data_IF_181545889799
#
_entry.id   IF_181545889799
#
_cell.length_a   1.000
_cell.length_b   1.000
_cell.length_c   1.000
_cell.angle_alpha   90.00
_cell.angle_beta   90.00
_cell.angle_gamma   90.00
#
_symmetry.space_group_name_H-M   'P 1'
#
loop_
_entity.id
_entity.type
_entity.pdbx_description
1 polymer ?
#
# COMPACT_ATOMS: atom_id res chain seq x y z
N UNK A 1 -4.59 -36.22 -0.81
CA UNK A 1 -5.52 -37.04 -0.15
C UNK A 1 -6.97 -37.25 -0.64
N UNK A 2 -7.73 -38.92 -0.62
CA UNK A 2 -8.78 -38.56 -1.49
C UNK A 2 -9.99 -38.59 -0.38
N UNK A 3 -10.96 -37.77 -1.37
CA UNK A 3 -11.67 -37.17 -0.24
C UNK A 3 -12.85 -38.45 -0.66
N UNK A 4 -13.55 -38.37 1.24
CA UNK A 4 -14.65 -39.27 1.98
C UNK A 4 -15.77 -38.76 1.51
N UNK A 5 -15.96 -37.26 1.79
CA UNK A 5 -17.37 -37.07 1.66
C UNK A 5 -17.72 -36.08 0.49
N UNK A 6 -18.77 -35.63 -0.07
CA UNK A 6 -19.28 -34.52 -1.08
C UNK A 6 -18.64 -33.17 -0.15
N UNK A 7 -18.31 -32.76 0.77
CA UNK A 7 -18.25 -31.91 1.55
C UNK A 7 -16.39 -31.44 1.67
N UNK A 8 -15.56 -32.65 1.46
CA UNK A 8 -14.37 -32.99 1.62
C UNK A 8 -13.77 -32.74 -0.12
N UNK A 9 -14.95 -33.36 -1.33
CA UNK A 9 -14.23 -32.95 -2.74
C UNK A 9 -14.57 -31.23 -3.11
N UNK A 10 -15.41 -30.92 -2.16
CA UNK A 10 -15.75 -29.31 -2.65
C UNK A 10 -14.40 -28.19 -1.99
N UNK A 11 -14.10 -28.71 -0.90
CA UNK A 11 -13.42 -28.41 -0.38
C UNK A 11 -11.89 -28.46 -0.88
N UNK A 12 -11.65 -29.74 -1.52
CA UNK A 12 -10.48 -30.04 -2.09
C UNK A 12 -10.21 -29.03 -3.67
N UNK A 13 -11.27 -28.84 -4.52
CA UNK A 13 -11.72 -28.25 -5.56
C UNK A 13 -11.82 -26.69 -5.21
N UNK A 14 -12.41 -26.11 -4.05
CA UNK A 14 -12.24 -24.66 -3.48
C UNK A 14 -10.47 -24.39 -3.52
N UNK A 15 -9.89 -25.24 -2.60
CA UNK A 15 -8.11 -25.31 -2.78
C UNK A 15 -7.55 -25.23 -3.82
N UNK A 16 -7.51 -26.36 -4.29
CA UNK A 16 -6.92 -26.53 -5.51
C UNK A 16 -6.98 -25.94 -6.89
N UNK A 17 -8.00 -25.66 -7.04
CA UNK A 17 -8.82 -24.68 -8.29
C UNK A 17 -8.95 -23.75 -8.44
N UNK A 18 -10.34 -23.33 -7.10
CA UNK A 18 -11.24 -22.25 -7.31
C UNK A 18 -10.60 -21.14 -6.70
N UNK A 19 -9.79 -20.96 -5.63
CA UNK A 19 -8.97 -20.22 -4.71
C UNK A 19 -8.01 -19.84 -5.73
N UNK A 20 -6.94 -20.73 -6.22
CA UNK A 20 -5.66 -20.64 -6.99
C UNK A 20 -6.06 -19.48 -8.07
N UNK A 21 -6.92 -19.92 -8.77
CA UNK A 21 -7.44 -18.96 -10.37
C UNK A 21 -7.80 -17.62 -9.88
N UNK A 22 -8.60 -17.34 -8.60
CA UNK A 22 -9.38 -16.45 -8.45
C UNK A 22 -8.14 -15.16 -7.55
N UNK A 23 -7.51 -16.24 -6.63
CA UNK A 23 -6.06 -15.11 -6.44
C UNK A 23 -5.17 -14.68 -7.24
N UNK A 24 -5.06 -15.81 -8.58
CA UNK A 24 -3.72 -15.70 -9.84
C UNK A 24 -4.30 -14.04 -10.29
N UNK A 25 -5.53 -14.24 -10.91
CA UNK A 25 -6.71 -13.26 -11.62
C UNK A 25 -6.69 -11.87 -10.84
N UNK A 26 -6.94 -11.99 -9.36
CA UNK A 26 -6.99 -10.69 -8.72
C UNK A 26 -5.37 -10.14 -8.19
N UNK A 27 -4.34 -10.97 -8.58
CA UNK A 27 -3.43 -10.34 -8.53
C UNK A 27 -2.89 -9.59 -9.55
N UNK A 28 -2.87 -10.74 -10.61
CA UNK A 28 -2.56 -10.10 -12.31
C UNK A 28 -3.35 -8.78 -12.33
N UNK A 29 -4.85 -8.78 -11.82
CA UNK A 29 -5.71 -7.42 -12.03
C UNK A 29 -4.79 -6.31 -11.62
N UNK A 30 -4.65 -6.76 -10.06
CA UNK A 30 -3.86 -5.73 -9.28
C UNK A 30 -2.45 -5.17 -9.59
N UNK A 31 -1.83 -6.16 -10.36
CA UNK A 31 -0.42 -5.30 -11.10
C UNK A 31 -0.74 -4.68 -12.30
N UNK A 32 -1.67 -4.80 -12.87
CA UNK A 32 -2.41 -4.13 -14.27
C UNK A 32 -2.85 -3.13 -13.87
N UNK A 33 -3.63 -2.80 -13.23
CA UNK A 33 -4.54 -2.10 -12.79
C UNK A 33 -4.97 -2.15 -11.29
N UNK A 34 -4.55 -1.11 -10.79
CA UNK A 34 -4.86 -1.35 -8.97
C UNK A 34 -5.98 -0.77 -8.45
N UNK A 35 -5.89 0.51 -9.56
CA UNK A 35 -7.63 1.09 -9.00
C UNK A 35 -8.72 0.38 -9.43
N UNK A 36 -9.09 -0.47 -10.92
CA UNK A 36 -10.04 -1.42 -11.17
C UNK A 36 -10.03 -2.32 -10.36
N UNK A 37 -8.85 -2.70 -10.05
CA UNK A 37 -9.35 -3.80 -8.77
C UNK A 37 -9.60 -3.83 -7.41
N UNK A 38 -9.48 -2.43 -7.13
CA UNK A 38 -10.09 -2.14 -5.91
C UNK A 38 -11.14 -1.30 -5.76
N UNK A 39 -11.85 -1.15 -7.03
CA UNK A 39 -13.54 -1.02 -7.24
C UNK A 39 -14.04 -2.63 -7.23
N UNK A 40 -13.18 -3.30 -8.02
CA UNK A 40 -13.83 -4.92 -7.83
C UNK A 40 -14.04 -5.41 -6.43
N UNK A 41 -12.81 -5.10 -5.55
CA UNK A 41 -12.64 -5.89 -4.06
C UNK A 41 -14.15 -6.13 -3.30
N UNK A 42 -14.68 -5.03 -3.19
CA UNK A 42 -16.01 -5.09 -2.24
C UNK A 42 -16.80 -5.87 -3.13
N UNK A 43 -16.94 -6.20 -4.69
CA UNK A 43 -17.95 -7.17 -4.88
C UNK A 43 -17.54 -8.81 -4.64
N UNK A 44 -16.04 -8.89 -4.28
CA UNK A 44 -15.16 -10.05 -4.65
C UNK A 44 -15.77 -10.58 -2.86
N UNK A 45 -15.22 -9.15 -2.31
CA UNK A 45 -15.72 -9.45 -0.66
C UNK A 45 -17.03 -10.10 -0.08
N UNK A 46 -17.89 -9.75 -0.94
CA UNK A 46 -19.73 -9.87 -0.95
C UNK A 46 -19.67 -11.66 -1.50
N UNK A 47 -19.05 -12.18 -2.46
CA UNK A 47 -19.19 -13.02 -2.87
C UNK A 47 -19.36 -14.53 -2.18
N UNK A 48 -19.94 -15.49 -2.63
CA UNK A 48 -20.14 -16.45 -1.82
C UNK A 48 -18.55 -17.49 -1.80
N UNK A 49 -17.85 -17.35 -3.02
CA UNK A 49 -15.93 -17.81 -2.89
C UNK A 49 -15.46 -17.14 -1.51
N UNK A 50 -15.37 -15.90 -1.31
CA UNK A 50 -14.92 -15.28 -0.85
C UNK A 50 -15.08 -15.96 0.81
N UNK A 51 -16.47 -16.03 1.14
CA UNK A 51 -17.22 -16.04 2.59
C UNK A 51 -16.49 -17.88 2.73
N UNK A 52 -16.43 -18.27 1.53
CA UNK A 52 -16.37 -20.03 1.71
C UNK A 52 -14.74 -20.38 1.84
N UNK A 53 -13.92 -19.79 1.43
CA UNK A 53 -12.32 -18.91 1.82
C UNK A 53 -12.25 -19.11 2.90
N UNK A 54 -12.61 -18.03 3.79
CA UNK A 54 -12.97 -17.80 5.33
C UNK A 54 -13.36 -18.38 6.19
N UNK A 55 -14.49 -19.04 5.64
CA UNK A 55 -15.47 -20.35 6.62
C UNK A 55 -14.37 -21.82 6.63
N UNK A 56 -13.67 -21.99 5.40
CA UNK A 56 -12.83 -23.11 5.35
C UNK A 56 -11.67 -22.99 5.29
N UNK A 57 -10.74 -21.71 6.59
CA UNK A 57 -9.60 -21.52 6.35
C UNK A 57 -8.82 -22.01 5.36
N UNK A 58 -9.49 -21.77 4.21
CA UNK A 58 -8.39 -22.44 3.16
C UNK A 58 -6.92 -21.53 3.34
N UNK A 59 -5.60 -22.66 2.79
CA UNK A 59 -4.49 -22.09 2.57
C UNK A 59 -4.32 -20.90 1.57
N UNK A 60 -4.81 -20.29 0.53
CA UNK A 60 -5.50 -19.43 -0.49
C UNK A 60 -6.05 -18.44 -0.25
N UNK A 61 -6.58 -18.35 1.37
CA UNK A 61 -7.26 -17.19 2.05
C UNK A 61 -5.87 -15.79 2.48
N UNK A 62 -5.06 -16.73 2.83
CA UNK A 62 -3.52 -15.29 2.83
C UNK A 62 -3.14 -14.49 1.86
N UNK A 63 -2.48 -15.45 0.48
CA UNK A 63 -2.68 -14.72 -0.51
C UNK A 63 -3.69 -13.96 -0.75
N UNK A 64 -5.26 -14.08 -0.77
CA UNK A 64 -6.41 -12.76 -0.58
C UNK A 64 -5.76 -11.85 0.09
N UNK A 65 -5.67 -11.94 1.36
CA UNK A 65 -5.57 -11.08 2.74
C UNK A 65 -4.56 -10.18 1.95
N UNK A 66 -3.31 -10.59 1.38
CA UNK A 66 -1.85 -10.03 0.93
C UNK A 66 -2.49 -8.86 0.06
N UNK A 67 -2.86 -9.72 -0.83
CA UNK A 67 -3.50 -8.78 -2.31
C UNK A 67 -4.52 -7.65 -1.64
N UNK A 68 -5.67 -7.63 -0.58
CA UNK A 68 -6.19 -6.92 0.15
C UNK A 68 -5.83 -5.94 0.41
N UNK A 69 -4.40 -5.85 1.66
CA UNK A 69 -3.74 -5.45 2.20
C UNK A 69 -2.60 -4.04 1.12
N UNK A 70 -2.88 -4.84 -0.07
CA UNK A 70 -2.04 -4.14 -1.18
C UNK A 70 -2.93 -3.19 -1.33
N UNK A 71 -4.14 -3.67 -1.84
CA UNK A 71 -5.34 -2.75 -2.67
C UNK A 71 -5.84 -1.38 -1.24
N UNK A 72 -6.01 -1.97 -0.32
CA UNK A 72 -5.82 -0.95 1.14
C UNK A 72 -4.78 0.34 0.94
N UNK A 73 -3.40 0.02 0.65
CA UNK A 73 -2.36 0.55 0.73
C UNK A 73 -2.68 2.00 -0.30
N UNK A 74 -2.67 0.96 -1.58
CA UNK A 74 -3.37 2.11 -2.61
C UNK A 74 -4.29 3.07 -3.09
N UNK A 75 -5.25 2.81 -2.20
CA UNK A 75 -6.47 3.16 -1.57
C UNK A 75 -6.03 4.77 -1.05
N UNK A 76 -5.34 4.22 0.27
CA UNK A 76 -4.59 5.32 1.10
C UNK A 76 -3.64 6.68 0.19
N UNK A 77 -2.76 5.86 -0.57
CA UNK A 77 -2.26 6.34 -1.44
C UNK A 77 -2.48 7.72 -1.99
N UNK A 78 -4.00 6.99 -2.86
CA UNK A 78 -4.46 8.14 -3.63
C UNK A 78 -5.24 9.23 -2.60
N UNK A 79 -5.74 8.64 -1.34
CA UNK A 79 -6.41 9.79 -0.26
C UNK A 79 -5.68 10.67 -0.18
N UNK A 80 -3.91 10.40 0.15
CA UNK A 80 -2.74 11.39 0.93
C UNK A 80 -2.56 12.22 -0.40
N UNK A 81 -2.67 11.85 -1.81
CA UNK A 81 -2.31 12.18 -2.97
C UNK A 81 -3.10 13.89 -3.27
N UNK A 82 -4.35 13.20 -3.20
CA UNK A 82 -5.33 14.20 -2.89
C UNK A 82 -5.68 15.27 -1.68
N UNK A 83 -5.49 14.87 -0.79
CA UNK A 83 -4.99 15.90 0.14
C UNK A 83 -3.55 16.61 -0.02
N UNK A 84 -3.08 16.56 -0.44
CA UNK A 84 -1.86 17.19 -1.13
C UNK A 84 -2.01 17.99 -1.65
N UNK A 85 -3.02 17.40 -3.44
CA UNK A 85 -3.49 18.11 -3.94
C UNK A 85 -4.07 19.47 -3.71
N UNK A 86 -4.85 19.19 -2.97
CA UNK A 86 -5.87 20.82 -2.12
C UNK A 86 -4.98 21.30 -1.17
N UNK A 87 -4.00 20.76 -0.80
CA UNK A 87 -3.35 21.89 0.03
C UNK A 87 -2.18 22.62 -0.77
N UNK A 88 -1.99 22.40 -1.84
CA UNK A 88 -1.45 22.99 -3.05
C UNK A 88 -1.82 24.31 -3.91
N UNK A 89 -3.33 23.30 -4.14
CA UNK A 89 -4.59 24.63 -4.40
C UNK A 89 -4.10 25.77 -3.38
N UNK A 90 -4.40 25.19 -2.44
CA UNK A 90 -4.77 26.50 -1.50
C UNK A 90 -3.74 27.89 -0.95
N UNK A 91 -2.40 27.11 -1.24
CA UNK A 91 -1.02 27.95 -1.36
C UNK A 91 -1.03 28.69 -2.44
N UNK A 92 -1.36 27.82 -3.85
CA UNK A 92 -1.64 29.17 -5.07
C UNK A 92 -2.33 29.89 -4.87
N UNK A 93 -3.86 29.52 -4.21
CA UNK A 93 -4.78 30.66 -4.11
C UNK A 93 -4.44 31.73 -3.25
N UNK A 94 -3.13 32.10 -2.79
CA UNK A 94 -3.32 33.10 -1.24
C UNK A 94 -2.47 33.94 -2.96
N UNK A 95 -3.30 35.23 -2.62
CA UNK A 95 -2.91 36.72 -3.86
C UNK A 95 -1.09 37.15 -2.69
N UNK A 96 -0.27 36.92 -3.92
CA UNK A 96 1.61 37.28 -3.72
C UNK A 96 0.30 38.81 -3.29
N UNK A 97 1.05 39.13 -2.02
CA UNK A 97 0.94 40.66 -1.44
C UNK A 97 2.02 41.72 -2.18
N UNK A 98 1.37 41.70 -3.44
CA UNK A 98 1.98 43.15 -4.19
C UNK A 98 2.20 44.29 -3.57
N UNK A 99 3.26 44.42 -2.93
CA UNK A 99 3.48 45.93 -1.83
C UNK A 99 3.14 46.96 -2.79
N UNK A 100 1.90 47.49 -2.80
CA UNK A 100 1.41 48.60 -3.38
C UNK A 100 0.83 49.18 -2.65
N UNK A 101 0.94 50.72 -2.07
CA UNK A 101 0.33 51.32 -0.79
C UNK A 101 -1.22 51.49 -0.87
N UNK A 102 -1.81 50.56 -0.80
CA UNK A 102 -3.33 50.55 -0.80
C UNK A 102 -4.13 49.50 -0.09
N UNK A 103 -4.26 49.97 1.41
CA UNK A 103 -5.01 49.16 2.44
C UNK A 103 -6.52 48.33 2.63
N UNK A 104 -6.42 47.40 1.83
CA UNK A 104 -7.45 46.55 1.29
C UNK A 104 -7.95 45.96 3.40
N UNK A 105 -8.56 46.29 3.93
CA UNK A 105 -9.12 45.19 4.63
C UNK A 105 -9.74 44.08 4.37
N UNK A 106 -9.40 43.28 3.83
CA UNK A 106 -9.63 41.90 4.11
C UNK A 106 -9.27 41.21 4.66
N UNK A 107 -10.41 40.50 5.55
CA UNK A 107 -9.64 40.05 7.07
C UNK A 107 -8.55 38.36 6.85
N UNK A 108 -7.91 39.00 7.80
CA UNK A 108 -6.93 37.85 7.30
C UNK A 108 -7.13 36.30 7.54
N UNK A 109 -7.91 36.06 8.32
CA UNK A 109 -8.26 34.73 8.73
C UNK A 109 -8.55 33.47 7.93
N UNK A 110 -9.17 33.68 7.17
CA UNK A 110 -10.36 32.51 6.44
C UNK A 110 -9.38 31.77 5.45
N UNK A 111 -8.55 32.65 4.63
CA UNK A 111 -7.92 31.76 3.62
C UNK A 111 -6.33 30.86 4.56
N UNK A 112 -5.91 31.64 5.54
CA UNK A 112 -5.39 30.52 6.78
C UNK A 112 -5.87 29.62 6.99
N UNK A 113 -7.41 29.62 7.89
CA UNK A 113 -7.98 28.48 8.05
C UNK A 113 -8.19 27.34 7.17
N UNK A 114 -8.39 27.25 5.92
CA UNK A 114 -8.67 26.59 4.80
C UNK A 114 -7.23 26.03 4.08
N UNK A 115 -6.00 26.79 4.28
CA UNK A 115 -4.83 25.99 4.45
C UNK A 115 -4.59 24.43 5.29
N UNK A 116 -4.36 25.05 6.72
CA UNK A 116 -4.17 24.63 8.17
C UNK A 116 -5.30 23.41 8.05
N UNK A 117 -6.53 23.82 7.59
CA UNK A 117 -7.38 22.62 7.67
C UNK A 117 -6.50 21.35 6.78
N UNK A 118 -6.32 22.03 5.68
CA UNK A 118 -5.96 20.81 4.43
C UNK A 118 -4.65 20.36 4.79
N UNK A 119 -3.89 21.00 5.42
CA UNK A 119 -2.87 20.21 5.53
C UNK A 119 -2.99 18.96 7.08
N UNK A 120 -3.99 19.89 7.96
CA UNK A 120 -4.44 18.23 8.99
C UNK A 120 -5.01 17.63 7.80
N UNK A 121 -6.07 17.38 7.25
CA UNK A 121 -6.58 16.53 6.61
C UNK A 121 -5.29 15.77 5.58
N UNK A 122 -4.20 16.27 5.22
CA UNK A 122 -3.20 15.62 4.29
C UNK A 122 -2.39 14.47 5.52
N UNK A 123 -1.77 15.55 6.76
CA UNK A 123 -1.22 14.62 7.71
C UNK A 123 -2.11 13.40 8.27
N UNK A 124 -3.14 13.02 8.52
CA UNK A 124 -4.19 12.66 8.95
C UNK A 124 -4.62 11.49 7.58
N UNK A 125 -4.18 11.54 6.68
CA UNK A 125 -4.77 10.82 5.63
C UNK A 125 -3.03 9.99 5.47
N UNK A 126 -2.21 11.22 5.56
CA UNK A 126 -0.46 9.76 5.75
C UNK A 126 -0.42 9.13 6.70
N UNK A 127 -1.26 9.74 8.25
CA UNK A 127 -0.96 8.47 9.39
C UNK A 127 -1.83 7.71 9.43
N UNK A 128 -2.97 7.68 8.69
CA UNK A 128 -3.80 6.78 8.43
C UNK A 128 -2.95 5.45 7.31
N UNK A 129 -2.19 5.95 6.26
CA UNK A 129 -1.82 5.05 5.65
C UNK A 129 -0.29 4.11 6.07
N UNK A 130 0.41 4.76 7.17
CA UNK A 130 1.62 4.55 7.44
C UNK A 130 0.62 3.30 8.95
N UNK A 131 -0.07 3.55 9.42
CA UNK A 131 -1.07 3.28 9.90
C UNK A 131 -1.73 1.65 9.37
N UNK A 132 -1.99 1.87 8.12
CA UNK A 132 -2.61 0.57 7.41
C UNK A 132 -1.33 -0.36 7.47
N UNK A 133 0.28 0.34 6.95
CA UNK A 133 1.42 -0.49 6.60
C UNK A 133 1.90 -1.35 7.82
N UNK A 134 2.10 -0.52 8.75
CA UNK A 134 2.64 -1.32 9.96
C UNK A 134 2.54 -2.34 10.30
N UNK A 135 1.27 -2.96 10.84
CA UNK A 135 1.35 -4.42 11.16
C UNK A 135 1.62 -5.18 10.40
N UNK A 136 1.54 -4.99 8.96
CA UNK A 136 2.04 -5.90 7.90
C UNK A 136 3.54 -5.73 7.90
N UNK A 137 4.10 -5.00 7.55
CA UNK A 137 5.54 -4.55 8.17
C UNK A 137 6.59 -5.02 9.25
N UNK A 138 5.61 -5.11 10.44
CA UNK A 138 6.20 -5.96 11.63
C UNK A 138 6.22 -7.41 11.50
N UNK A 139 5.54 -7.88 9.76
CA UNK A 139 5.94 -9.57 10.06
C UNK A 139 6.75 -9.80 9.41
N UNK A 140 8.02 -10.63 9.99
CA UNK A 140 8.97 -11.46 9.15
C UNK A 140 8.63 -12.56 8.32
N UNK A 141 7.84 -11.94 7.71
CA UNK A 141 7.24 -12.46 6.24
C UNK A 141 6.95 -12.16 4.81
N UNK A 142 8.09 -12.56 3.97
CA UNK A 142 7.87 -12.10 2.56
C UNK A 142 6.73 -11.67 2.16
N UNK A 143 5.78 -10.19 1.34
CA UNK A 143 4.23 -10.16 0.50
C UNK A 143 4.23 -11.09 -0.12
N UNK A 144 3.33 -11.75 -0.60
CA UNK A 144 2.39 -12.74 -1.51
C UNK A 144 3.39 -14.03 -1.19
N UNK A 145 4.61 -14.21 -0.17
CA UNK A 145 4.37 -15.86 -0.30
C UNK A 145 3.48 -16.79 -0.04
N UNK A 146 3.76 -17.84 -1.22
CA UNK A 146 2.69 -18.76 -0.91
C UNK A 146 2.85 -19.35 0.27
N UNK A 147 1.93 -19.76 1.10
CA UNK A 147 1.93 -20.52 1.98
C UNK A 147 1.95 -22.31 1.81
N UNK A 148 2.16 -22.46 2.74
CA UNK A 148 2.64 -24.19 2.65
C UNK A 148 1.63 -24.99 2.15
N UNK A 149 1.69 -25.38 0.83
CA UNK A 149 0.61 -26.27 0.31
C UNK A 149 -0.52 -25.02 -0.50
N UNK A 150 -0.57 -24.19 -0.50
CA UNK A 150 -1.07 -23.06 -1.52
C UNK A 150 -0.57 -23.56 -3.15
N UNK A 151 -1.78 -23.49 -3.97
CA UNK A 151 -1.10 -23.51 -5.01
C UNK A 151 -1.40 -22.09 -5.78
N UNK A 152 -0.38 -22.33 -7.09
CA UNK A 152 -0.71 -20.98 -7.90
C UNK A 152 -1.21 -22.12 -9.27
N UNK A 153 -1.68 -21.26 -10.41
CA UNK A 153 -1.85 -21.70 -12.04
C UNK A 153 -1.37 -21.05 -12.38
N UNK A 154 -0.22 -20.08 -12.12
CA UNK A 154 0.35 -19.29 -12.93
C UNK A 154 1.66 -20.09 -12.95
N UNK A 155 2.72 -20.10 -14.18
CA UNK A 155 3.97 -20.46 -14.09
C UNK A 155 4.39 -19.49 -13.16
N UNK A 156 5.38 -20.49 -12.09
CA UNK A 156 6.34 -19.74 -11.07
C UNK A 156 6.79 -18.48 -11.32
N UNK A 157 7.42 -18.46 -12.66
CA UNK A 157 8.20 -17.43 -13.20
C UNK A 157 7.35 -15.96 -12.78
N UNK A 158 6.24 -16.11 -13.22
CA UNK A 158 4.92 -15.15 -13.54
C UNK A 158 4.78 -14.81 -12.43
N UNK A 159 4.20 -15.90 -11.26
CA UNK A 159 4.00 -15.17 -10.21
C UNK A 159 5.39 -14.52 -9.56
N UNK A 160 6.28 -14.95 -9.82
CA UNK A 160 7.27 -14.70 -9.01
C UNK A 160 7.62 -12.72 -9.29
N UNK A 161 7.18 -12.47 -10.56
CA UNK A 161 7.26 -11.05 -11.15
C UNK A 161 5.96 -10.54 -10.62
N UNK A 162 5.06 -11.29 -10.58
CA UNK A 162 3.86 -10.37 -10.02
C UNK A 162 4.16 -9.89 -8.53
N UNK A 163 4.21 -11.14 -7.77
CA UNK A 163 4.68 -10.41 -6.31
C UNK A 163 5.85 -9.21 -6.09
N UNK A 164 7.19 -9.77 -7.24
CA UNK A 164 7.98 -8.54 -7.18
C UNK A 164 7.48 -7.29 -7.76
N UNK A 165 6.52 -7.27 -8.47
CA UNK A 165 5.88 -5.80 -8.71
C UNK A 165 4.96 -5.12 -7.81
N UNK A 166 4.10 -6.21 -6.79
CA UNK A 166 3.54 -5.68 -5.87
C UNK A 166 4.67 -5.15 -4.90
N UNK A 167 5.34 -5.74 -4.42
CA UNK A 167 6.48 -5.54 -3.31
C UNK A 167 7.37 -4.12 -3.99
N UNK A 168 7.48 -3.94 -4.93
CA UNK A 168 8.28 -3.10 -5.49
C UNK A 168 7.43 -1.07 -5.56
N UNK A 169 5.96 -1.76 -5.53
CA UNK A 169 4.89 -0.64 -5.51
C UNK A 169 4.83 -0.16 -4.33
N UNK A 170 4.13 -1.14 -3.29
CA UNK A 170 4.33 -0.74 -1.60
C UNK A 170 5.59 0.15 -1.49
N UNK A 171 6.71 -0.66 -1.65
CA UNK A 171 8.28 0.14 -1.09
C UNK A 171 7.83 1.81 -1.71
N UNK A 172 7.62 2.14 -3.07
CA UNK A 172 7.43 3.30 -3.99
C UNK A 172 6.22 3.91 -3.08
N UNK A 173 5.39 3.57 -2.57
CA UNK A 173 4.23 4.07 -2.30
C UNK A 173 4.55 4.46 -0.19
N UNK A 174 5.04 3.52 0.16
CA UNK A 174 5.43 4.24 1.41
C UNK A 174 6.75 5.27 1.25
N UNK A 175 7.82 5.31 0.40
CA UNK A 175 8.79 6.02 0.05
C UNK A 175 7.97 7.35 -0.44
N UNK A 176 7.03 7.30 -1.22
CA UNK A 176 6.45 8.73 -2.02
C UNK A 176 5.98 9.51 -0.37
N UNK A 177 5.68 8.57 0.37
CA UNK A 177 5.06 10.19 1.44
C UNK A 177 6.29 10.55 2.76
N UNK A 178 7.38 9.73 2.67
CA UNK A 178 8.68 10.52 3.38
C UNK A 178 8.86 11.46 2.64
N UNK A 179 8.96 11.30 1.15
CA UNK A 179 9.41 12.65 -0.11
C UNK A 179 8.87 13.65 0.15
N UNK A 180 7.77 13.38 0.57
CA UNK A 180 6.71 14.24 0.41
C UNK A 180 6.10 15.41 1.72
N UNK A 181 6.46 14.87 2.52
CA UNK A 181 6.64 15.74 3.70
C UNK A 181 7.87 16.39 4.20
N UNK A 182 9.30 15.94 3.52
CA UNK A 182 10.34 16.55 4.29
C UNK A 182 10.05 16.15 5.69
N UNK A 183 10.02 15.78 6.52
CA UNK A 183 9.45 15.52 8.01
C UNK A 183 10.45 13.90 8.13
N UNK A 184 11.48 14.32 8.14
CA UNK A 184 12.83 13.42 8.57
C UNK A 184 13.08 13.17 10.68
N UNK A 185 12.19 13.72 11.18
CA UNK A 185 12.58 13.59 11.98
C UNK A 185 12.08 12.28 13.44
N UNK A 186 11.04 11.79 12.71
CA UNK A 186 10.56 10.74 13.73
C UNK A 186 9.74 9.25 12.61
N UNK A 187 9.08 9.83 11.64
CA UNK A 187 8.09 8.82 10.82
C UNK A 187 9.18 8.02 9.91
N UNK A 188 10.46 8.68 9.43
CA UNK A 188 11.32 7.83 9.02
C UNK A 188 11.72 6.84 9.37
N UNK A 189 12.31 7.39 11.16
CA UNK A 189 13.18 5.92 11.63
C UNK A 189 11.81 4.58 11.88
N UNK A 190 11.11 5.03 12.03
CA UNK A 190 9.93 3.96 12.17
C UNK A 190 9.74 3.14 10.97
N UNK A 191 9.77 3.80 9.94
CA UNK A 191 9.68 3.00 8.45
C UNK A 191 11.09 2.40 8.46
N UNK A 192 12.39 3.08 8.56
CA UNK A 192 14.01 2.79 8.19
C UNK A 192 14.13 1.36 8.94
N UNK A 193 13.64 1.43 10.18
CA UNK A 193 13.58 0.17 10.81
C UNK A 193 12.55 -0.49 11.14
N UNK A 194 11.33 -0.17 10.27
CA UNK A 194 10.31 -1.40 9.60
C UNK A 194 10.78 -2.08 8.48
N UNK A 195 11.38 -1.34 7.44
CA UNK A 195 11.71 -1.98 6.38
C UNK A 195 13.55 -2.74 6.18
N UNK A 196 14.32 -2.04 7.30
CA UNK A 196 15.25 -2.82 7.81
C UNK A 196 15.44 -3.94 8.89
N UNK A 197 14.40 -3.71 9.57
CA UNK A 197 13.61 -5.30 10.17
C UNK A 197 13.08 -6.25 8.83
N UNK A 198 12.58 -5.72 7.97
CA UNK A 198 11.96 -6.41 6.84
C UNK A 198 12.88 -6.56 5.66
N UNK A 199 13.77 -7.79 5.97
CA UNK A 199 14.47 -8.37 4.90
C UNK A 199 14.06 -8.53 3.72
N UNK A 200 12.70 -9.18 3.82
CA UNK A 200 12.16 -10.18 2.82
C UNK A 200 11.23 -9.28 1.61
N UNK A 201 11.50 -7.78 2.11
CA UNK A 201 11.15 -6.43 0.87
C UNK A 201 11.56 -6.48 -0.12
N UNK A 202 13.37 -6.41 -0.04
CA UNK A 202 14.27 -6.44 -0.79
C UNK A 202 14.62 -7.52 -1.05
N UNK A 203 14.37 -8.59 -0.90
CA UNK A 203 14.84 -9.98 -1.43
C UNK A 203 13.95 -10.58 -2.56
N UNK A 204 12.48 -9.51 -3.14
CA UNK A 204 11.62 -9.92 -3.87
C UNK A 204 11.76 -8.90 -5.33
N UNK A 205 12.76 -7.33 -4.61
CA UNK A 205 12.97 -6.93 -6.11
C UNK A 205 14.16 -7.47 -6.62
N UNK A 206 14.03 -6.90 -8.08
CA UNK A 206 14.69 -6.84 -9.03
C UNK A 206 16.58 -6.21 -8.38
N UNK A 207 17.33 -5.96 -8.87
CA UNK A 207 18.97 -5.45 -8.10
C UNK A 207 18.30 -3.82 -8.56
N UNK A 208 17.94 -3.67 -9.96
CA UNK A 208 17.84 -2.16 -10.54
C UNK A 208 16.96 -1.78 -9.48
N UNK A 209 15.99 -2.08 -9.03
CA UNK A 209 14.62 -1.78 -8.45
C UNK A 209 14.88 -1.41 -6.56
N UNK A 210 15.76 -2.33 -6.35
CA UNK A 210 16.68 -2.24 -4.77
C UNK A 210 17.32 -1.22 -4.97
N UNK A 211 18.45 -0.82 -6.23
CA UNK A 211 19.04 0.02 -5.88
C UNK A 211 18.69 1.99 -6.08
N UNK A 212 17.36 1.35 -7.32
CA UNK A 212 16.63 2.70 -7.42
C UNK A 212 15.83 3.26 -6.21
N UNK A 213 15.09 2.31 -5.18
CA UNK A 213 14.80 2.23 -3.89
C UNK A 213 16.23 2.74 -2.68
N UNK A 214 16.48 2.49 -2.36
CA UNK A 214 17.98 2.70 -2.01
C UNK A 214 18.81 3.96 -2.36
N UNK A 215 18.79 4.16 -3.39
CA UNK A 215 19.59 5.93 -3.91
C UNK A 215 18.47 6.69 -3.22
N UNK A 216 16.85 6.37 -3.36
CA UNK A 216 16.31 7.72 -3.24
C UNK A 216 16.34 7.92 -1.68
N UNK A 217 15.88 6.37 -0.58
CA UNK A 217 16.39 6.36 0.35
C UNK A 217 17.59 7.26 1.12
N UNK A 218 18.72 7.10 0.69
CA UNK A 218 19.57 7.87 0.63
C UNK A 218 20.08 9.13 0.34
N UNK A 219 19.16 9.58 -0.48
CA UNK A 219 18.63 10.84 0.03
C UNK A 219 18.24 11.47 0.63
N UNK A 220 17.45 10.80 1.75
CA UNK A 220 16.91 11.30 2.47
C UNK A 220 17.73 11.48 3.89
N UNK A 221 17.97 12.88 4.34
CA UNK A 221 18.66 13.23 5.57
C UNK A 221 18.72 12.35 6.71
N UNK A 222 19.49 11.50 6.98
CA UNK A 222 19.58 10.59 8.64
C UNK A 222 20.55 11.94 9.42
N UNK A 223 19.63 12.87 9.77
CA UNK A 223 20.04 13.47 11.29
C UNK A 223 20.28 12.00 12.03
N UNK A 224 21.95 11.28 12.26
CA UNK A 224 22.39 10.62 12.99
C UNK A 224 21.98 11.63 14.13
N UNK A 225 21.47 11.70 14.93
CA UNK A 225 21.63 12.57 16.46
C UNK A 225 23.08 12.20 17.19
N UNK A 226 23.71 12.79 16.59
CA UNK A 226 25.69 12.81 17.63
C UNK A 226 25.06 13.05 18.94
N UNK A 227 24.97 11.61 19.37
CA UNK A 227 25.16 12.00 21.13
C UNK A 227 26.47 12.44 21.75
#
# INVERSE_FOLDING_TARGET
>A
ERPESTDDFARLVLDAIALPLFADTLLTLTVQDPTYALGMLPLLQSSALWSDAISCKSPGLQTLTEIEWFLGLCRRQSEWSQAGEIVSACRQSQPVSVCGSGMRLLGPGWHDARASQAELERSAARDSLLDWARPRLAQDRPLLEPPLRAHTTLPEQQWQRLCGAVACRSLFVLLSVFEGESDFDGAMNDLVVAVAQSPWMLRRLEPHHARAFLSRLAVVPMRLEDE
#
